data_IF_849453024571
#
_entry.id   IF_849453024571
#
_cell.length_a   1.000
_cell.length_b   1.000
_cell.length_c   1.000
_cell.angle_alpha   90.00
_cell.angle_beta   90.00
_cell.angle_gamma   90.00
#
_symmetry.space_group_name_H-M   'P 1'
#
loop_
_entity.id
_entity.type
_entity.pdbx_description
1 polymer ?
#
# COMPACT_ATOMS: atom_id res chain seq x y z
N UNK A 1 -8.97 -4.19 -29.47
CA UNK A 1 -8.27 -5.73 -29.42
C UNK A 1 -7.14 -5.34 -28.16
N UNK A 2 -7.33 -7.33 -27.36
CA UNK A 2 -6.04 -7.02 -26.77
C UNK A 2 -5.09 -7.42 -26.57
N UNK A 3 -4.40 -7.24 -28.03
CA UNK A 3 -3.30 -7.16 -28.52
C UNK A 3 -2.28 -5.72 -28.51
N UNK A 4 -3.09 -4.80 -28.71
CA UNK A 4 -2.48 -2.97 -28.10
C UNK A 4 -2.02 -2.58 -26.42
N UNK A 5 -2.78 -3.83 -25.53
CA UNK A 5 -1.95 -3.04 -24.68
C UNK A 5 -0.85 -3.61 -24.19
N UNK A 6 0.01 -4.99 -24.84
CA UNK A 6 0.99 -5.75 -24.67
C UNK A 6 2.49 -4.72 -25.50
N UNK A 7 2.09 -2.99 -26.66
CA UNK A 7 2.87 -2.98 -27.10
C UNK A 7 3.03 -1.24 -26.22
N UNK A 8 2.59 -0.93 -25.55
CA UNK A 8 3.02 0.61 -24.81
C UNK A 8 3.46 0.21 -23.37
N UNK A 9 4.56 -0.63 -23.23
CA UNK A 9 5.52 -0.05 -22.50
C UNK A 9 6.67 -1.29 -21.94
N UNK A 10 7.71 -0.53 -22.51
CA UNK A 10 9.31 -0.68 -22.97
C UNK A 10 9.42 -1.46 -21.12
N UNK A 11 10.33 -2.15 -21.42
CA UNK A 11 10.99 -3.14 -20.60
C UNK A 11 10.86 -3.08 -18.71
N UNK A 12 9.86 -4.07 -18.17
CA UNK A 12 9.80 -3.80 -16.51
C UNK A 12 10.94 -2.99 -15.83
N UNK A 13 11.11 -1.88 -15.35
CA UNK A 13 11.42 -0.94 -14.85
C UNK A 13 12.05 -2.10 -13.25
N UNK A 14 11.10 -2.63 -13.04
CA UNK A 14 12.43 -4.25 -12.06
C UNK A 14 12.20 -5.64 -12.65
N UNK A 15 13.18 -6.24 -11.50
CA UNK A 15 12.95 -7.61 -12.06
C UNK A 15 11.45 -8.43 -12.05
N UNK A 16 10.80 -9.55 -12.78
CA UNK A 16 9.67 -9.68 -12.50
C UNK A 16 9.45 -9.91 -11.20
N UNK A 17 10.36 -10.75 -10.35
CA UNK A 17 10.00 -11.06 -8.63
C UNK A 17 9.78 -9.90 -7.86
N UNK A 18 10.47 -8.36 -8.41
CA UNK A 18 10.38 -7.29 -7.68
C UNK A 18 8.78 -6.96 -7.72
N UNK A 19 8.60 -6.92 -9.08
CA UNK A 19 7.12 -6.69 -9.76
C UNK A 19 6.34 -7.55 -8.61
N UNK A 20 6.42 -8.70 -8.57
CA UNK A 20 5.31 -9.39 -8.00
C UNK A 20 5.37 -9.00 -6.80
N UNK A 21 6.52 -8.46 -5.74
CA UNK A 21 6.67 -8.52 -4.23
C UNK A 21 5.81 -7.02 -4.30
N UNK A 22 6.06 -6.50 -5.19
CA UNK A 22 5.11 -4.69 -4.69
C UNK A 22 3.79 -4.92 -4.87
N UNK A 23 3.47 -5.57 -6.45
CA UNK A 23 1.90 -5.66 -6.60
C UNK A 23 0.83 -6.44 -5.48
N UNK A 24 1.57 -7.38 -5.14
CA UNK A 24 1.26 -8.26 -3.80
C UNK A 24 1.27 -7.80 -2.62
N UNK A 25 2.06 -6.67 -2.32
CA UNK A 25 2.44 -5.91 -1.29
C UNK A 25 1.10 -5.66 -0.42
N UNK A 26 1.39 -5.84 0.85
CA UNK A 26 -0.08 -4.68 1.53
C UNK A 26 0.22 -3.90 1.24
N UNK A 27 -0.92 -2.98 0.69
CA UNK A 27 -1.42 -1.23 0.15
C UNK A 27 -0.57 -0.70 1.47
N UNK A 28 -0.96 -0.60 2.73
CA UNK A 28 -0.45 -0.08 3.91
C UNK A 28 1.36 0.00 3.62
N UNK A 29 1.77 -0.71 3.90
CA UNK A 29 3.10 -1.08 3.90
C UNK A 29 3.87 -0.57 2.76
N UNK A 30 3.10 -1.16 1.36
CA UNK A 30 3.14 -0.09 0.39
C UNK A 30 3.64 1.22 0.14
N UNK A 31 2.34 1.57 0.86
CA UNK A 31 2.01 3.76 0.94
C UNK A 31 3.12 4.07 1.67
N UNK A 32 3.18 3.40 2.62
CA UNK A 32 4.60 3.99 3.79
C UNK A 32 6.00 3.91 3.32
N UNK A 33 6.12 3.09 2.69
CA UNK A 33 7.22 3.09 2.21
C UNK A 33 7.54 4.09 1.11
N UNK A 34 6.82 3.86 -0.20
CA UNK A 34 7.00 4.79 -1.19
C UNK A 34 6.97 6.44 -0.46
N UNK A 35 6.48 6.89 0.85
CA UNK A 35 6.51 8.17 0.75
C UNK A 35 7.66 8.38 2.46
N UNK A 36 8.82 7.07 2.53
CA UNK A 36 9.81 6.94 3.26
C UNK A 36 9.85 6.86 4.67
N UNK A 37 8.33 6.53 5.05
CA UNK A 37 8.29 6.51 6.75
C UNK A 37 8.54 5.30 7.41
N UNK A 38 8.70 5.14 8.42
CA UNK A 38 8.61 4.31 9.49
C UNK A 38 7.05 3.72 10.19
N UNK A 39 6.76 2.86 10.77
CA UNK A 39 5.71 2.41 11.41
C UNK A 39 5.22 3.49 12.44
N UNK A 40 6.10 3.64 13.06
CA UNK A 40 5.91 4.88 14.22
C UNK A 40 5.68 6.22 13.70
N UNK A 41 6.66 6.87 12.44
CA UNK A 41 5.53 8.00 12.31
C UNK A 41 4.11 7.38 11.35
N UNK A 42 4.00 6.45 10.71
CA UNK A 42 2.57 6.79 10.07
C UNK A 42 1.19 6.37 11.52
N UNK A 43 2.24 5.81 12.29
CA UNK A 43 1.59 5.39 13.53
C UNK A 43 1.07 7.07 14.44
N UNK A 44 2.19 7.96 14.59
CA UNK A 44 1.71 9.61 14.74
C UNK A 44 0.83 10.38 14.23
N UNK A 45 1.29 9.98 11.96
CA UNK A 45 0.33 10.54 11.70
C UNK A 45 -0.86 10.08 12.26
N UNK A 46 -1.53 9.14 12.20
CA UNK A 46 -2.76 8.61 12.26
C UNK A 46 -3.64 9.18 14.06
N UNK A 47 -2.51 9.14 14.90
CA UNK A 47 -2.85 9.22 16.32
C UNK A 47 -3.35 7.77 16.67
N UNK A 48 -2.51 7.05 16.68
CA UNK A 48 -2.35 5.34 16.75
C UNK A 48 -1.44 5.09 17.61
N UNK A 49 -1.13 3.47 18.32
CA UNK A 49 0.16 3.06 18.49
C UNK A 49 0.81 2.01 17.13
N UNK A 50 1.93 2.20 17.38
CA UNK A 50 2.99 1.54 16.07
C UNK A 50 2.87 -0.03 16.04
N UNK A 51 2.02 -0.57 17.07
CA UNK A 51 1.39 -2.15 16.73
C UNK A 51 0.54 -2.20 16.46
N UNK A 52 -0.48 -0.82 16.26
CA UNK A 52 -1.64 -0.77 14.92
C UNK A 52 -1.28 -1.09 13.75
N UNK A 53 -0.33 -0.39 13.41
CA UNK A 53 0.20 -0.33 11.97
C UNK A 53 1.10 -1.67 12.08
N UNK A 54 1.83 -2.30 12.42
CA UNK A 54 2.52 -3.50 12.43
C UNK A 54 1.37 -4.49 12.27
N UNK A 55 0.35 -4.89 12.79
CA UNK A 55 -1.13 -5.75 12.50
C UNK A 55 -1.72 -5.08 11.28
N UNK A 56 -1.68 -4.11 10.70
CA UNK A 56 -2.11 -3.76 9.66
C UNK A 56 -1.20 -3.97 8.47
N UNK A 57 0.08 -3.98 8.48
CA UNK A 57 0.80 -4.24 7.58
C UNK A 57 1.23 -5.94 7.04
N UNK A 58 0.80 -6.71 8.31
CA UNK A 58 0.28 -8.31 8.33
C UNK A 58 -0.36 -8.99 6.54
N UNK A 59 0.04 -9.79 6.00
CA UNK A 59 -0.17 -10.04 5.24
C UNK A 59 -1.77 -10.64 5.02
N UNK A 60 -2.86 -10.44 4.29
CA UNK A 60 -4.07 -11.05 4.69
C UNK A 60 -4.88 -10.07 5.67
N UNK A 61 -4.43 -8.89 6.19
CA UNK A 61 -4.76 -8.24 6.87
C UNK A 61 -6.03 -7.51 6.67
N UNK A 62 -7.47 -7.52 7.38
CA UNK A 62 -8.60 -7.01 6.69
C UNK A 62 -9.02 -5.54 7.51
N UNK A 63 -9.05 -4.90 6.89
CA UNK A 63 -9.44 -3.46 7.61
C UNK A 63 -11.11 -3.26 7.72
N UNK A 64 -11.28 -2.26 8.82
CA UNK A 64 -12.64 -1.79 9.00
C UNK A 64 -12.69 -0.61 8.22
N UNK A 65 -13.82 0.03 7.73
CA UNK A 65 -14.07 0.80 7.27
C UNK A 65 -13.80 2.59 7.79
N UNK A 66 -13.77 2.21 9.31
CA UNK A 66 -13.18 3.79 10.09
C UNK A 66 -11.76 3.42 9.38
N UNK A 67 -10.87 2.41 9.51
CA UNK A 67 -9.41 2.35 9.47
C UNK A 67 -9.20 2.30 8.08
N UNK A 68 -9.90 2.19 6.69
CA UNK A 68 -9.37 2.83 5.45
C UNK A 68 -9.64 4.55 5.26
N UNK A 69 -10.30 4.79 6.09
CA UNK A 69 -11.17 6.33 5.74
C UNK A 69 -9.97 7.13 6.20
N UNK A 70 -8.91 6.84 7.77
CA UNK A 70 -7.77 7.38 8.36
C UNK A 70 -7.02 6.85 7.47
N UNK A 71 -6.60 5.66 7.01
CA UNK A 71 -5.95 5.65 5.91
C UNK A 71 -5.31 6.49 4.85
N UNK A 72 -6.90 6.59 4.01
CA UNK A 72 -7.29 7.69 2.78
C UNK A 72 -6.57 8.46 3.45
N UNK A 73 -7.27 9.39 4.59
CA UNK A 73 -7.11 10.52 5.22
C UNK A 73 -5.20 10.87 4.55
N UNK A 74 -4.64 9.88 5.55
CA UNK A 74 -3.35 10.54 5.73
C UNK A 74 -2.62 10.39 4.51
N UNK A 75 -3.26 9.36 3.49
CA UNK A 75 -1.88 9.28 2.59
C UNK A 75 -1.93 9.79 1.41
N UNK A 76 -3.60 10.32 1.36
CA UNK A 76 -4.32 11.34 0.11
C UNK A 76 -4.49 10.45 -0.80
N UNK A 77 -5.07 9.48 -0.62
CA UNK A 77 -5.62 8.46 -1.96
C UNK A 77 -7.21 7.75 -1.31
N UNK A 78 -7.50 7.02 -2.39
CA UNK A 78 -9.05 6.30 -2.17
C UNK A 78 -9.13 5.52 -1.13
N UNK A 79 -10.30 5.19 -0.41
CA UNK A 79 -10.23 3.64 0.09
C UNK A 79 -10.38 2.74 -0.55
N UNK A 80 -10.64 2.80 -1.26
CA UNK A 80 -10.71 1.64 -2.76
C UNK A 80 -9.18 1.12 -2.39
N UNK A 81 -8.31 2.00 -2.09
CA UNK A 81 -6.60 1.17 -2.25
C UNK A 81 -6.65 0.53 -1.20
N UNK A 82 -7.66 0.53 -0.10
CA UNK A 82 -7.53 -0.55 0.83
C UNK A 82 -9.17 -1.42 1.24
N UNK A 83 -9.29 -1.77 0.31
CA UNK A 83 -10.05 -2.75 0.46
C UNK A 83 -10.05 -4.02 0.56
#
# INVERSE_FOLDING_TARGET
>A
DLRDIREARSEPLYDQNEAEDYIFMNPVKRERLEKGWTQKELANRIGVKQASVAKWEREGAVYRKTTRQKLAKVFGIGETSFS
#
